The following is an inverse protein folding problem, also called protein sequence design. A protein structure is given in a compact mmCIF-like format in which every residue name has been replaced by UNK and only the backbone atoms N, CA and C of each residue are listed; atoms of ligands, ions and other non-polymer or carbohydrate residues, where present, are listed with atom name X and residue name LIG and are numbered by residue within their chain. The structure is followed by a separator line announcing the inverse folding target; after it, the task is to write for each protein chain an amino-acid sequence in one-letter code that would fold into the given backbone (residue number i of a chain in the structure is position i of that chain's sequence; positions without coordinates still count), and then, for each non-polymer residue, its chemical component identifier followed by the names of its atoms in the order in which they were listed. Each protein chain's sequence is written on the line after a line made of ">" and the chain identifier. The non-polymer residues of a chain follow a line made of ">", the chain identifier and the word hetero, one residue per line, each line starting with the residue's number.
data_IF_100299517821
#
_entry.id   IF_100299517821
#
_cell.length_a   1.000
_cell.length_b   1.000
_cell.length_c   1.000
_cell.angle_alpha   90.00
_cell.angle_beta   90.00
_cell.angle_gamma   90.00
#
_symmetry.space_group_name_H-M   'P 1'
#
loop_
_entity.id
_entity.type
_entity.pdbx_description
1 polymer ?
#
# COMPACT_ATOMS: atom_id res chain seq x y z
N UNK A 1 -19.82 19.08 -11.01
CA UNK A 1 -18.70 18.43 -11.87
C UNK A 1 -18.37 17.10 -12.52
N UNK A 2 -18.31 16.34 -13.35
CA UNK A 2 -18.68 14.92 -13.54
C UNK A 2 -16.96 14.78 -13.67
N UNK A 3 -16.45 13.71 -12.71
CA UNK A 3 -15.37 13.87 -12.50
C UNK A 3 -14.46 13.03 -13.65
N UNK A 4 -13.88 13.58 -14.90
CA UNK A 4 -13.35 13.46 -16.13
C UNK A 4 -11.97 12.42 -15.42
N UNK A 5 -12.02 11.33 -16.70
CA UNK A 5 -10.83 10.03 -16.55
C UNK A 5 -9.69 10.89 -16.41
N UNK A 6 -8.77 10.72 -15.36
CA UNK A 6 -7.56 11.46 -15.50
C UNK A 6 -6.34 10.12 -16.04
N UNK A 7 -5.87 10.27 -16.66
CA UNK A 7 -4.68 9.20 -17.25
C UNK A 7 -3.67 9.42 -16.38
N UNK A 8 -2.90 8.53 -16.25
CA UNK A 8 -1.28 8.73 -15.24
C UNK A 8 -0.47 9.02 -15.88
N UNK A 9 -0.63 9.82 -17.30
CA UNK A 9 0.31 9.77 -18.52
C UNK A 9 1.90 10.42 -17.62
N UNK A 10 2.19 11.34 -16.31
CA UNK A 10 2.65 11.71 -16.28
C UNK A 10 3.69 10.63 -15.31
N UNK A 11 3.06 9.82 -14.87
CA UNK A 11 3.53 8.57 -13.94
C UNK A 11 4.13 7.62 -14.95
N UNK A 12 3.31 7.46 -16.05
CA UNK A 12 3.83 6.13 -16.94
C UNK A 12 4.94 6.63 -17.32
N UNK A 13 5.51 7.77 -18.12
CA UNK A 13 6.50 8.68 -18.31
C UNK A 13 7.92 8.48 -17.47
N UNK A 14 7.60 8.98 -16.08
CA UNK A 14 8.65 8.82 -15.61
C UNK A 14 8.89 7.32 -15.07
N UNK A 15 7.90 6.09 -15.18
CA UNK A 15 8.58 4.66 -15.17
C UNK A 15 9.39 4.80 -16.39
N UNK A 16 8.84 4.74 -17.31
CA UNK A 16 9.79 4.26 -18.37
C UNK A 16 11.47 5.20 -18.58
N UNK A 17 10.81 6.37 -18.36
CA UNK A 17 12.46 7.38 -18.06
C UNK A 17 13.28 6.31 -16.94
N UNK A 18 12.67 5.73 -15.58
CA UNK A 18 13.81 5.45 -14.69
C UNK A 18 13.94 3.91 -14.96
N UNK A 19 13.05 3.23 -15.72
CA UNK A 19 13.44 1.91 -16.17
C UNK A 19 14.41 2.00 -17.04
N UNK A 20 15.25 2.92 -17.93
CA UNK A 20 15.77 3.29 -19.08
C UNK A 20 17.26 3.51 -18.31
N UNK A 21 16.67 4.72 -17.42
CA UNK A 21 18.45 5.28 -16.39
C UNK A 21 18.58 3.67 -15.72
N UNK A 22 17.78 2.85 -14.86
CA UNK A 22 18.23 2.11 -14.36
C UNK A 22 19.07 0.57 -15.35
N UNK A 23 18.21 0.55 -16.77
CA UNK A 23 19.03 -0.66 -17.24
C UNK A 23 20.26 0.36 -17.60
N UNK A 24 20.71 1.15 -17.68
CA UNK A 24 22.35 1.67 -17.90
C UNK A 24 22.90 1.55 -16.72
N UNK A 25 22.64 2.72 -15.74
CA UNK A 25 22.88 2.28 -14.20
C UNK A 25 23.60 0.66 -13.86
N UNK A 26 22.86 -0.49 -14.42
CA UNK A 26 23.44 -1.60 -13.79
C UNK A 26 24.24 -2.15 -14.84
N UNK A 27 24.34 -1.93 -16.34
CA UNK A 27 25.14 -1.74 -17.82
C UNK A 27 26.46 -1.44 -17.30
N UNK A 28 26.37 -0.35 -16.16
CA UNK A 28 28.15 0.50 -16.15
C UNK A 28 28.30 -0.25 -14.58
N UNK A 29 27.33 -0.84 -13.81
CA UNK A 29 27.84 -1.08 -12.75
C UNK A 29 28.25 -2.58 -12.99
N UNK A 30 27.78 -2.88 -13.84
CA UNK A 30 28.47 -4.31 -14.53
C UNK A 30 29.69 -4.36 -15.35
N UNK A 31 30.27 -3.52 -16.63
CA UNK A 31 31.03 -3.35 -17.26
C UNK A 31 31.83 -2.37 -16.92
N UNK A 32 31.95 -1.26 -16.11
CA UNK A 32 33.22 -0.18 -15.67
C UNK A 32 34.17 -1.24 -15.40
N UNK A 33 33.42 -2.00 -13.92
CA UNK A 33 34.92 -2.69 -12.86
C UNK A 33 35.65 -3.62 -13.61
N UNK A 34 35.67 -3.94 -14.95
CA UNK A 34 35.93 -5.17 -15.72
C UNK A 34 36.55 -4.38 -16.46
N UNK A 35 37.85 -4.99 -16.57
CA UNK A 35 39.08 -4.51 -17.86
C UNK A 35 40.14 -5.60 -17.60
N UNK A 36 40.86 -5.90 -19.11
CA UNK A 36 41.85 -7.14 -19.53
C UNK A 36 43.31 -6.47 -19.21
N UNK A 37 43.39 -7.40 -17.67
CA UNK A 37 45.13 -7.27 -17.45
C UNK A 37 45.08 -5.63 -17.16
N UNK A 38 46.39 -4.91 -17.36
CA UNK A 38 47.08 -3.67 -16.69
C UNK A 38 45.20 -2.53 -16.92
N UNK A 39 44.67 -2.76 -18.11
CA UNK A 39 43.67 -1.94 -18.78
C UNK A 39 43.38 -2.24 -20.28
N UNK A 40 42.14 -2.40 -20.73
CA UNK A 40 41.79 -2.11 -22.27
C UNK A 40 40.61 -1.00 -22.20
N UNK A 41 40.79 -0.34 -23.27
CA UNK A 41 40.03 0.81 -23.72
C UNK A 41 38.72 1.16 -23.83
N UNK A 42 38.15 -0.28 -23.32
CA UNK A 42 36.62 0.20 -23.83
C UNK A 42 35.60 0.86 -23.25
N UNK A 43 35.98 1.20 -21.69
CA UNK A 43 35.29 2.02 -20.79
C UNK A 43 35.70 3.36 -21.48
N UNK A 44 36.69 3.64 -22.16
CA UNK A 44 36.87 5.03 -22.66
C UNK A 44 35.61 5.37 -23.70
N UNK A 45 34.75 4.56 -24.20
CA UNK A 45 33.37 5.37 -24.72
C UNK A 45 32.57 5.19 -24.06
N UNK A 46 32.58 4.19 -23.11
CA UNK A 46 31.30 4.37 -22.35
C UNK A 46 30.92 4.83 -21.20
N UNK A 47 32.58 5.60 -20.89
CA UNK A 47 31.97 6.34 -19.51
C UNK A 47 31.79 8.18 -20.17
N UNK A 48 31.97 8.16 -21.49
CA UNK A 48 30.94 9.41 -22.45
C UNK A 48 29.68 9.04 -22.03
N UNK A 49 29.19 7.99 -21.41
CA UNK A 49 27.58 8.06 -21.78
C UNK A 49 27.22 8.01 -19.84
N UNK A 50 28.29 8.26 -19.34
CA UNK A 50 27.54 8.24 -17.92
C UNK A 50 26.68 9.46 -17.69
N UNK A 51 26.20 10.46 -18.29
CA UNK A 51 25.04 11.57 -18.18
C UNK A 51 23.87 10.70 -18.29
N UNK A 52 24.09 9.95 -19.19
CA UNK A 52 22.61 9.57 -19.86
C UNK A 52 21.39 8.89 -18.43
N UNK A 53 21.73 7.94 -17.72
CA UNK A 53 20.71 7.57 -17.10
C UNK A 53 20.62 8.90 -15.81
N UNK A 54 21.14 9.85 -15.95
CA UNK A 54 20.78 11.23 -15.25
C UNK A 54 20.00 12.09 -16.15
N UNK A 55 19.89 12.30 -17.15
CA UNK A 55 18.66 13.04 -17.98
C UNK A 55 18.02 12.43 -17.80
N UNK A 56 17.90 11.05 -18.03
CA UNK A 56 16.49 9.97 -17.81
C UNK A 56 16.10 10.33 -16.16
N UNK A 57 16.61 9.84 -15.54
CA UNK A 57 16.32 10.62 -14.18
C UNK A 57 15.53 11.84 -13.92
N UNK A 58 16.49 12.53 -14.16
CA UNK A 58 16.00 14.31 -14.80
C UNK A 58 14.41 14.32 -14.99
N UNK A 59 14.11 13.89 -16.31
CA UNK A 59 13.28 13.62 -16.86
C UNK A 59 11.64 13.04 -16.08
N UNK A 60 12.43 12.33 -15.44
CA UNK A 60 11.61 10.91 -14.61
C UNK A 60 10.96 12.02 -13.65
N UNK A 61 11.59 12.56 -12.68
CA UNK A 61 11.72 13.28 -11.47
C UNK A 61 10.71 14.08 -11.70
N UNK A 62 10.85 15.69 -12.92
CA UNK A 62 10.02 16.80 -13.36
C UNK A 62 8.80 15.62 -13.69
N UNK A 63 7.90 14.78 -14.37
CA UNK A 63 7.23 13.78 -14.46
C UNK A 63 6.64 13.58 -13.20
N UNK A 64 7.49 13.35 -12.40
CA UNK A 64 6.79 12.70 -11.07
C UNK A 64 6.24 14.32 -10.22
N UNK A 65 6.96 15.01 -10.06
CA UNK A 65 6.60 16.14 -9.64
C UNK A 65 5.29 17.17 -9.76
N UNK A 66 5.18 16.58 -11.57
CA UNK A 66 3.92 17.13 -12.39
C UNK A 66 2.86 16.10 -12.47
N UNK A 67 3.47 14.90 -12.33
CA UNK A 67 1.83 13.85 -11.28
C UNK A 67 1.19 13.80 -10.39
N UNK A 68 2.37 14.44 -9.14
CA UNK A 68 1.83 14.79 -7.92
C UNK A 68 0.55 15.61 -7.60
N UNK A 69 1.45 16.67 -8.43
CA UNK A 69 0.51 18.07 -8.52
C UNK A 69 -0.74 18.07 -9.04
N UNK A 70 -1.20 16.72 -9.43
CA UNK A 70 -1.93 16.67 -10.02
C UNK A 70 -2.71 16.20 -9.26
N UNK A 71 -2.58 15.27 -8.42
CA UNK A 71 -3.30 14.48 -7.39
C UNK A 71 -4.66 14.71 -6.31
N UNK A 72 -5.82 14.44 -6.59
CA UNK A 72 -6.97 14.87 -5.72
C UNK A 72 -7.39 13.39 -5.04
N UNK A 73 -7.07 13.40 -3.68
CA UNK A 73 -7.54 12.02 -3.21
C UNK A 73 -9.26 12.43 -3.01
N UNK A 74 -9.54 11.10 -3.58
CA UNK A 74 -11.37 11.07 -3.37
C UNK A 74 -11.45 10.27 -2.16
N UNK A 75 -12.12 10.93 -1.29
CA UNK A 75 -12.24 10.29 0.17
C UNK A 75 -13.62 9.40 0.11
N UNK A 76 -14.07 10.08 -0.99
CA UNK A 76 -15.57 9.01 -0.86
C UNK A 76 -15.58 7.59 -1.48
N UNK A 77 -14.72 7.44 -2.83
CA UNK A 77 -14.57 6.41 -3.09
C UNK A 77 -14.11 5.12 -2.21
N UNK A 78 -13.14 5.26 -1.17
CA UNK A 78 -12.38 4.97 -0.34
C UNK A 78 -13.09 4.64 1.20
N UNK A 79 -13.84 5.90 1.36
CA UNK A 79 -14.57 5.43 2.08
C UNK A 79 -16.27 4.45 1.85
N UNK A 80 -16.43 4.36 0.66
CA UNK A 80 -17.57 3.51 -0.15
C UNK A 80 -16.69 2.12 -0.40
N UNK A 81 -15.15 2.06 -0.60
CA UNK A 81 -14.25 0.70 -0.75
C UNK A 81 -14.28 -0.06 0.55
N UNK A 82 -14.29 0.82 1.97
CA UNK A 82 -13.89 0.58 3.05
C UNK A 82 -15.35 0.11 4.12
N UNK A 83 -16.74 0.89 3.65
CA UNK A 83 -17.58 0.13 3.74
C UNK A 83 -18.55 -1.18 3.14
N UNK A 84 -17.91 -0.80 2.26
CA UNK A 84 -18.39 -2.68 1.57
C UNK A 84 -17.39 -3.86 1.74
N UNK A 85 -16.27 -3.70 3.22
CA UNK A 85 -15.33 -4.48 3.22
C UNK A 85 -14.99 -4.68 4.98
N UNK A 86 -16.36 -4.92 5.14
CA UNK A 86 -16.79 -4.93 7.04
C UNK A 86 -15.64 -6.51 7.36
N UNK A 87 -15.24 -7.72 6.21
CA UNK A 87 -14.87 -8.70 6.85
C UNK A 87 -13.40 -8.25 7.15
N UNK A 88 -12.61 -7.44 7.07
CA UNK A 88 -11.24 -6.59 7.59
C UNK A 88 -11.33 -6.82 9.16
N UNK A 89 -12.24 -6.63 9.95
CA UNK A 89 -12.51 -6.26 11.49
C UNK A 89 -12.78 -8.21 11.91
N UNK A 90 -12.44 -8.87 10.90
CA UNK A 90 -12.80 -10.37 11.60
C UNK A 90 -10.84 -10.31 12.04
N UNK A 91 -9.87 -10.40 11.87
CA UNK A 91 -8.57 -9.83 12.76
C UNK A 91 -8.94 -9.67 14.12
N UNK A 92 -9.23 -8.38 13.98
CA UNK A 92 -9.36 -7.55 15.27
C UNK A 92 -10.34 -8.32 16.38
N UNK A 93 -11.54 -8.91 15.87
CA UNK A 93 -12.35 -9.37 16.70
C UNK A 93 -11.77 -10.55 17.38
N UNK A 94 -10.99 -11.62 16.62
CA UNK A 94 -10.39 -12.61 16.88
C UNK A 94 -9.67 -11.98 17.82
N UNK A 95 -8.27 -11.49 17.25
CA UNK A 95 -7.49 -10.99 18.55
C UNK A 95 -8.21 -10.97 19.92
N UNK A 96 -9.01 -9.93 19.75
CA UNK A 96 -9.61 -9.27 21.24
C UNK A 96 -10.39 -10.91 22.28
N UNK A 97 -10.95 -11.69 20.74
CA UNK A 97 -11.25 -12.91 21.67
C UNK A 97 -10.56 -13.84 22.15
N UNK A 98 -9.18 -13.88 21.42
CA UNK A 98 -7.99 -14.50 21.74
C UNK A 98 -7.57 -14.37 23.25
N UNK A 99 -7.66 -12.72 23.53
CA UNK A 99 -7.11 -11.71 24.58
C UNK A 99 -8.19 -12.48 25.55
N UNK A 100 -9.44 -12.31 25.61
CA UNK A 100 -10.53 -12.90 26.35
C UNK A 100 -10.64 -14.38 26.53
N UNK A 101 -9.88 -14.97 26.04
CA UNK A 101 -9.42 -16.97 26.26
C UNK A 101 -10.75 -17.60 25.97
N UNK A 102 -11.74 -16.94 24.66
CA UNK A 102 -12.41 -17.52 24.18
C UNK A 102 -11.81 -18.17 23.45
N UNK A 103 -12.54 -19.88 23.65
CA UNK A 103 -12.47 -21.15 22.70
C UNK A 103 -12.35 -21.21 21.55
N UNK A 104 -12.00 -21.17 20.15
CA UNK A 104 -11.57 -21.55 18.45
C UNK A 104 -12.06 -20.06 18.08
N UNK A 105 -11.35 -18.73 18.40
CA UNK A 105 -11.91 -18.04 18.01
C UNK A 105 -12.14 -17.68 16.57
N UNK A 106 -10.72 -18.64 16.13
CA UNK A 106 -10.78 -18.37 14.39
C UNK A 106 -11.70 -18.70 13.83
N UNK A 107 -12.10 -20.43 13.89
CA UNK A 107 -13.16 -21.18 13.42
C UNK A 107 -14.72 -20.08 13.51
N UNK A 108 -14.86 -19.64 14.53
CA UNK A 108 -16.12 -18.87 14.83
C UNK A 108 -16.12 -17.72 14.09
N UNK A 109 -14.82 -17.25 13.49
CA UNK A 109 -14.89 -16.09 12.90
C UNK A 109 -14.74 -16.52 10.94
N UNK A 110 -14.11 -17.83 10.96
CA UNK A 110 -14.32 -18.48 9.31
C UNK A 110 -15.59 -19.08 9.59
N UNK A 111 -16.27 -18.95 10.42
CA UNK A 111 -17.88 -19.75 10.08
C UNK A 111 -18.40 -18.63 9.65
N UNK A 112 -18.48 -17.28 10.31
CA UNK A 112 -19.25 -15.99 9.76
C UNK A 112 -18.84 -14.98 8.54
N UNK A 113 -17.65 -15.90 7.94
CA UNK A 113 -17.09 -15.16 6.67
C UNK A 113 -17.40 -16.29 5.62
N UNK A 114 -17.81 -17.57 5.80
CA UNK A 114 -18.11 -18.28 4.81
C UNK A 114 -19.52 -18.77 4.18
N UNK A 115 -20.49 -17.60 4.65
CA UNK A 115 -22.11 -17.86 4.90
C UNK A 115 -22.24 -17.37 3.18
N UNK A 116 -21.21 -16.81 2.45
CA UNK A 116 -21.61 -16.44 1.26
C UNK A 116 -22.46 -14.91 1.33
N UNK A 117 -23.15 -14.50 2.00
CA UNK A 117 -23.74 -13.51 2.18
C UNK A 117 -22.55 -12.73 2.62
N UNK A 118 -22.45 -11.63 1.39
CA UNK A 118 -21.51 -10.36 2.02
C UNK A 118 -21.49 -10.01 3.54
N UNK A 119 -20.24 -9.76 3.88
CA UNK A 119 -20.09 -9.44 5.22
C UNK A 119 -20.60 -8.32 5.81
N UNK A 120 -21.45 -7.43 6.18
CA UNK A 120 -21.70 -5.61 6.42
C UNK A 120 -21.60 -5.63 7.92
N UNK A 121 -22.23 -4.45 8.22
CA UNK A 121 -22.16 -3.76 9.40
C UNK A 121 -22.99 -4.68 10.75
N UNK A 122 -24.46 -4.72 10.16
CA UNK A 122 -24.98 -5.72 10.74
C UNK A 122 -24.94 -7.00 11.16
N UNK A 123 -24.45 -7.47 10.17
CA UNK A 123 -24.12 -9.19 10.27
C UNK A 123 -22.29 -8.90 11.64
N UNK A 124 -21.59 -8.11 11.61
CA UNK A 124 -20.94 -7.84 12.52
C UNK A 124 -21.37 -7.76 13.86
N UNK A 125 -22.61 -6.73 13.86
CA UNK A 125 -23.18 -6.45 15.01
C UNK A 125 -24.20 -7.87 15.46
N UNK A 126 -24.65 -8.16 14.90
CA UNK A 126 -25.66 -9.11 15.21
C UNK A 126 -24.27 -10.43 15.90
N UNK A 127 -23.30 -11.43 14.90
CA UNK A 127 -22.42 -11.80 15.60
C UNK A 127 -21.87 -11.08 17.22
N UNK A 128 -21.26 -9.87 17.34
CA UNK A 128 -20.97 -9.42 18.49
C UNK A 128 -22.05 -9.54 19.88
N UNK A 129 -23.22 -9.50 19.46
CA UNK A 129 -24.36 -9.59 20.50
C UNK A 129 -24.12 -10.88 20.67
N UNK A 130 -24.01 -12.12 19.65
CA UNK A 130 -24.44 -13.80 20.30
C UNK A 130 -23.02 -14.06 21.09
N UNK A 131 -21.77 -13.44 20.94
CA UNK A 131 -20.74 -14.02 21.62
C UNK A 131 -21.14 -14.39 23.57
N UNK A 132 -20.58 -15.04 24.68
CA UNK A 132 -20.47 -15.24 25.17
C UNK A 132 -19.46 -14.31 26.25
N UNK A 133 -18.98 -13.16 26.03
CA UNK A 133 -18.10 -11.91 26.87
C UNK A 133 -18.66 -10.95 27.36
N UNK A 134 -18.12 -10.77 28.39
CA UNK A 134 -18.61 -9.55 28.91
C UNK A 134 -18.34 -8.07 28.66
N UNK A 135 -19.75 -7.21 28.51
CA UNK A 135 -20.53 -6.67 28.29
C UNK A 135 -19.38 -5.41 27.65
N UNK A 136 -18.26 -4.89 28.48
CA UNK A 136 -16.71 -4.22 28.17
C UNK A 136 -16.50 -4.54 27.10
N UNK A 137 -16.37 -5.57 26.84
CA UNK A 137 -15.85 -6.17 25.91
C UNK A 137 -16.16 -6.29 24.55
N UNK A 138 -17.82 -6.23 24.42
CA UNK A 138 -18.77 -6.10 24.16
C UNK A 138 -18.53 -4.48 23.35
N UNK A 139 -18.69 -3.94 24.07
CA UNK A 139 -18.61 -2.25 23.94
C UNK A 139 -17.41 -1.65 23.23
N UNK A 140 -16.28 -2.21 23.23
CA UNK A 140 -14.98 -2.56 22.75
C UNK A 140 -15.50 -2.45 20.99
N UNK A 141 -15.67 -3.83 20.73
CA UNK A 141 -15.79 -4.71 19.63
C UNK A 141 -17.07 -3.73 18.92
N UNK A 142 -18.01 -3.08 19.48
CA UNK A 142 -18.85 -2.25 19.01
C UNK A 142 -18.10 -1.07 18.03
N UNK A 143 -17.28 -0.67 18.63
CA UNK A 143 -16.74 0.68 18.56
C UNK A 143 -15.89 0.26 16.99
N UNK A 144 -15.36 -1.10 16.48
CA UNK A 144 -14.55 -1.29 15.62
C UNK A 144 -15.32 -0.72 14.14
N UNK A 145 -14.60 -0.28 13.44
CA UNK A 145 -15.61 -0.12 11.69
C UNK A 145 -14.12 -0.05 11.13
N UNK A 146 -14.23 -0.57 9.60
CA UNK A 146 -12.98 -0.18 8.51
C UNK A 146 -12.88 0.79 8.12
N UNK A 147 -13.18 2.05 9.02
CA UNK A 147 -12.91 3.15 8.95
C UNK A 147 -11.66 3.66 9.91
N UNK A 148 -11.94 2.81 11.26
CA UNK A 148 -11.03 3.35 12.42
C UNK A 148 -10.25 2.16 12.74
N UNK A 149 -10.11 0.70 12.00
CA UNK A 149 -9.23 -0.08 12.56
C UNK A 149 -8.00 0.13 11.27
N UNK A 150 -7.59 1.18 11.54
CA UNK A 150 -6.02 1.73 11.15
C UNK A 150 -4.73 1.31 11.74
N UNK A 151 -4.80 0.82 12.66
CA UNK A 151 -3.76 0.16 13.66
C UNK A 151 -2.80 2.15 14.25
N UNK A 152 -1.72 2.13 13.97
CA UNK A 152 -0.37 2.53 14.00
C UNK A 152 0.08 3.32 12.93
N UNK A 153 -1.47 3.90 11.74
CA UNK A 153 -1.27 4.42 10.42
C UNK A 153 -0.76 6.04 10.41
N UNK A 154 -2.17 6.28 11.58
CA UNK A 154 -1.80 7.74 11.56
C UNK A 154 -0.18 8.50 12.74
N UNK A 155 -0.24 7.82 13.90
CA UNK A 155 1.45 8.21 14.44
C UNK A 155 2.32 8.11 14.09
N UNK A 156 2.45 6.82 12.91
CA UNK A 156 3.30 6.20 12.33
C UNK A 156 4.47 7.42 10.95
N UNK A 157 3.06 7.84 10.98
CA UNK A 157 3.31 9.11 10.09
C UNK A 157 3.51 10.46 10.69
N UNK A 158 3.26 10.55 12.16
CA UNK A 158 3.99 11.28 12.71
C UNK A 158 5.15 11.75 13.45
N UNK A 159 6.09 10.04 13.47
CA UNK A 159 6.94 9.86 13.54
C UNK A 159 8.45 10.19 12.42
N UNK A 160 7.60 10.32 11.43
CA UNK A 160 8.78 10.64 10.37
C UNK A 160 8.87 12.24 10.10
N UNK A 161 7.77 13.19 10.52
CA UNK A 161 7.97 14.39 10.89
C UNK A 161 9.07 15.10 11.81
N UNK A 162 8.89 14.00 12.80
CA UNK A 162 10.10 14.25 14.04
C UNK A 162 11.49 13.99 14.07
#
# INVERSE_FOLDING_TARGET
>A
AMPHKVNPIDFENAEGNLLFAMSHCTFFGQKLPISRLQRDLTDSTVTRNLGLPFGHILIALHSLQKGLSKLKVNTEAIHATLEKNWAVLAEAIQTILRREGVENPYEMLKALTRTGEGINQQTIKNFIEELDVSNSVKDELRKLSPQNYLGDAASAFDRLED
#
